data_IF_300043855470
#
_entry.id   IF_300043855470
#
_cell.length_a   1.000
_cell.length_b   1.000
_cell.length_c   1.000
_cell.angle_alpha   90.00
_cell.angle_beta   90.00
_cell.angle_gamma   90.00
#
_symmetry.space_group_name_H-M   'P 1'
#
loop_
_entity.id
_entity.type
_entity.pdbx_description
1 polymer ?
#
# COMPACT_ATOMS: atom_id res chain seq x y z
N UNK A 1 -20.51 -0.84 -0.91
CA UNK A 1 -19.93 -2.73 -1.06
C UNK A 1 -18.23 -2.64 -0.88
N UNK A 2 -17.47 -2.96 0.00
CA UNK A 2 -16.05 -2.61 0.13
C UNK A 2 -15.87 -4.33 -1.12
N UNK A 3 -14.75 -3.70 -1.81
CA UNK A 3 -14.22 -4.50 -2.72
C UNK A 3 -13.03 -5.37 -2.10
N UNK A 4 -12.18 -6.43 -2.10
CA UNK A 4 -11.12 -6.81 -1.77
C UNK A 4 -10.50 -6.74 -3.08
N UNK A 5 -8.98 -6.13 -2.87
CA UNK A 5 -8.23 -5.82 -3.63
C UNK A 5 -6.54 -6.72 -2.95
N UNK A 6 -5.63 -7.20 -4.04
CA UNK A 6 -4.45 -7.28 -4.10
C UNK A 6 -3.43 -6.28 -5.10
N UNK A 7 -2.44 -6.20 -4.26
CA UNK A 7 -1.41 -5.34 -5.39
C UNK A 7 -0.62 -6.29 -6.30
N UNK A 8 -1.17 -5.83 -7.36
CA UNK A 8 -0.71 -6.76 -8.89
C UNK A 8 0.39 -5.76 -9.22
N UNK A 9 1.37 -4.72 -8.56
CA UNK A 9 2.41 -4.38 -8.76
C UNK A 9 2.54 -2.86 -8.84
N UNK A 10 3.55 -2.29 -8.78
CA UNK A 10 3.77 -0.84 -9.03
C UNK A 10 4.88 -0.78 -10.52
N UNK A 11 4.10 0.65 -10.83
CA UNK A 11 4.90 1.13 -12.20
C UNK A 11 5.12 2.15 -11.93
N UNK A 12 6.14 3.00 -12.66
CA UNK A 12 6.78 4.18 -12.79
C UNK A 12 6.49 4.95 -13.61
N UNK A 13 5.79 5.96 -13.51
CA UNK A 13 5.32 7.06 -14.81
C UNK A 13 6.18 8.47 -15.07
N UNK A 14 6.93 8.28 -15.98
CA UNK A 14 8.43 9.34 -15.73
C UNK A 14 7.79 10.59 -16.29
N UNK A 15 6.33 11.02 -16.57
CA UNK A 15 6.03 11.97 -16.85
C UNK A 15 5.50 12.94 -15.29
N UNK A 16 5.33 12.57 -14.94
CA UNK A 16 4.95 13.13 -13.47
C UNK A 16 5.74 12.84 -12.59
N UNK A 17 7.20 11.81 -12.68
CA UNK A 17 8.00 11.37 -11.73
C UNK A 17 7.46 10.67 -10.64
N UNK A 18 6.82 9.80 -10.74
CA UNK A 18 5.68 9.26 -9.59
C UNK A 18 5.60 7.86 -9.95
N UNK A 19 5.49 7.10 -9.31
CA UNK A 19 4.89 6.03 -8.87
C UNK A 19 3.50 5.54 -9.01
N UNK A 20 3.20 4.63 -9.19
CA UNK A 20 1.79 4.06 -9.57
C UNK A 20 1.21 2.59 -9.23
N UNK A 21 0.95 2.25 -7.65
CA UNK A 21 0.39 1.49 -7.07
C UNK A 21 -0.65 0.72 -7.61
N UNK A 22 -0.79 -0.65 -8.67
CA UNK A 22 -2.02 -0.98 -9.53
C UNK A 22 -2.49 -1.78 -7.99
N UNK A 23 -4.07 -1.72 -7.65
CA UNK A 23 -4.67 -2.54 -7.12
C UNK A 23 -5.71 -3.47 -7.97
N UNK A 24 -5.70 -4.40 -8.17
CA UNK A 24 -6.66 -5.45 -8.82
C UNK A 24 -7.55 -6.15 -7.77
N UNK A 25 -8.84 -6.35 -7.88
CA UNK A 25 -9.87 -6.95 -7.32
C UNK A 25 -9.73 -8.56 -7.65
N UNK A 26 -10.28 -9.09 -6.23
CA UNK A 26 -9.88 -10.32 -6.10
C UNK A 26 -10.73 -11.16 -7.14
N UNK A 27 -12.15 -11.05 -6.74
CA UNK A 27 -13.22 -11.45 -7.79
C UNK A 27 -13.73 -11.10 -9.01
N UNK A 28 -13.00 -10.06 -9.31
CA UNK A 28 -13.42 -9.53 -10.13
C UNK A 28 -12.20 -8.50 -11.54
N UNK A 29 -13.02 -7.82 -12.28
CA UNK A 29 -11.68 -7.93 -13.92
C UNK A 29 -11.67 -6.04 -13.39
N UNK A 30 -11.84 -5.05 -12.46
CA UNK A 30 -11.14 -4.19 -12.26
C UNK A 30 -10.16 -3.80 -11.38
N UNK A 31 -9.10 -2.14 -11.65
CA UNK A 31 -8.21 -2.46 -11.55
C UNK A 31 -8.20 -0.80 -10.94
N UNK A 32 -7.43 -0.24 -9.69
CA UNK A 32 -7.68 0.92 -9.07
C UNK A 32 -6.21 1.35 -9.11
N UNK A 33 -5.59 2.17 -10.08
CA UNK A 33 -4.34 3.02 -10.16
C UNK A 33 -4.58 3.88 -8.57
N UNK A 34 -3.49 3.96 -8.18
CA UNK A 34 -3.09 4.82 -6.81
C UNK A 34 -1.84 5.38 -7.14
N UNK A 35 -1.55 6.79 -7.10
CA UNK A 35 -0.31 7.78 -7.27
C UNK A 35 0.56 7.74 -6.13
N UNK A 36 1.66 7.34 -5.96
CA UNK A 36 2.15 7.24 -4.67
C UNK A 36 3.45 7.83 -4.95
N UNK A 37 4.48 8.71 -3.87
CA UNK A 37 5.68 8.90 -4.25
C UNK A 37 7.04 8.25 -4.16
N UNK A 38 8.07 8.29 -4.03
CA UNK A 38 9.32 7.58 -4.18
C UNK A 38 9.53 6.49 -2.93
N UNK A 39 9.48 7.14 -1.99
CA UNK A 39 9.92 6.79 -0.53
C UNK A 39 8.74 5.80 -0.36
N UNK A 40 7.35 5.80 -0.81
CA UNK A 40 6.16 4.74 -0.50
C UNK A 40 6.43 3.63 -1.00
N UNK A 41 6.28 4.02 -2.68
CA UNK A 41 6.84 2.98 -3.73
C UNK A 41 8.12 2.18 -3.22
N UNK A 42 9.20 2.57 -2.67
CA UNK A 42 10.30 2.17 -2.40
C UNK A 42 10.35 1.04 -1.08
N UNK A 43 9.24 1.68 0.27
CA UNK A 43 8.99 0.66 1.26
C UNK A 43 8.27 -0.63 0.53
N UNK A 44 6.90 -0.48 -0.18
CA UNK A 44 6.04 -1.42 -0.98
C UNK A 44 6.71 -2.37 -1.42
N UNK A 45 7.99 -1.90 -2.59
CA UNK A 45 8.85 -3.02 -3.20
C UNK A 45 9.52 -3.59 -2.10
N UNK A 46 10.06 -3.46 -1.19
CA UNK A 46 11.30 -4.05 -0.41
C UNK A 46 10.27 -5.24 0.14
N UNK A 47 8.97 -4.55 0.69
CA UNK A 47 7.63 -5.84 1.28
C UNK A 47 7.07 -6.66 0.02
N UNK A 48 7.08 -6.34 -0.81
CA UNK A 48 6.77 -7.38 -2.19
C UNK A 48 8.12 -8.14 -2.45
N UNK A 49 9.14 -7.78 -2.37
CA UNK A 49 10.07 -8.30 -2.85
C UNK A 49 10.55 -9.78 -1.69
N UNK A 50 10.18 -9.40 -0.27
CA UNK A 50 9.94 -9.91 1.21
C UNK A 50 11.50 -9.91 1.66
N UNK A 51 12.11 -8.63 1.51
CA UNK A 51 13.28 -8.43 1.46
C UNK A 51 13.52 -8.15 2.91
N UNK A 52 14.48 -8.81 3.53
CA UNK A 52 14.67 -8.70 5.17
C UNK A 52 15.89 -7.55 5.53
N UNK A 53 15.40 -6.80 5.79
CA UNK A 53 16.41 -5.62 6.32
C UNK A 53 17.22 -5.66 7.40
N UNK A 54 18.25 -5.47 7.91
CA UNK A 54 19.23 -5.51 8.96
C UNK A 54 19.01 -4.74 10.03
N UNK A 55 17.73 -3.61 10.34
CA UNK A 55 17.18 -2.70 11.18
C UNK A 55 16.10 -2.35 10.55
N UNK A 56 14.94 -2.59 11.32
CA UNK A 56 13.16 -2.55 11.54
C UNK A 56 13.06 -1.02 10.59
N UNK A 57 12.94 -1.15 9.11
CA UNK A 57 11.94 0.23 8.68
C UNK A 57 10.89 0.87 9.53
N UNK A 58 10.46 2.17 9.02
CA UNK A 58 9.13 2.36 9.84
C UNK A 58 7.64 2.02 9.99
N UNK A 59 7.90 0.84 8.96
CA UNK A 59 6.07 0.11 8.41
C UNK A 59 6.44 -1.21 9.59
N UNK A 60 7.80 -1.45 9.86
CA UNK A 60 8.35 -3.12 10.48
C UNK A 60 8.36 -2.13 12.13
N UNK A 61 8.26 -1.51 12.29
CA UNK A 61 8.06 -0.94 13.76
C UNK A 61 7.07 -0.48 13.73
N UNK A 62 6.44 0.10 13.12
CA UNK A 62 4.78 0.65 13.13
C UNK A 62 4.30 -0.99 13.77
N UNK A 63 4.16 -2.05 12.89
CA UNK A 63 3.93 -3.71 13.17
C UNK A 63 4.59 -4.02 14.45
N UNK A 64 5.48 -3.91 14.60
CA UNK A 64 6.14 -4.61 16.20
C UNK A 64 5.51 -3.55 17.32
N UNK A 65 5.11 -2.44 16.94
CA UNK A 65 4.56 -1.56 17.88
C UNK A 65 3.12 -2.22 18.39
N UNK A 66 2.39 -2.33 17.11
CA UNK A 66 1.24 -3.19 17.42
C UNK A 66 0.99 -4.45 17.53
N UNK A 67 2.23 -5.20 17.42
CA UNK A 67 1.94 -6.70 17.82
C UNK A 67 2.38 -6.37 19.51
N UNK A 68 3.12 -5.13 19.73
CA UNK A 68 3.64 -5.21 21.64
C UNK A 68 2.48 -5.04 22.20
N UNK A 69 1.64 -4.17 21.37
CA UNK A 69 0.60 -3.97 22.56
C UNK A 69 -0.40 -5.25 22.33
N UNK A 70 -0.51 -6.17 21.57
CA UNK A 70 -1.29 -7.30 21.01
C UNK A 70 -2.21 -7.11 20.20
N UNK A 71 -2.25 -6.13 19.92
CA UNK A 71 -3.54 -5.59 18.54
C UNK A 71 -2.45 -6.33 17.48
N UNK A 72 -3.76 -5.96 16.06
CA UNK A 72 -3.61 -6.71 14.89
C UNK A 72 -4.17 -6.04 14.09
N UNK A 73 -3.90 -5.74 12.83
CA UNK A 73 -4.38 -4.61 11.67
C UNK A 73 -5.29 -6.28 10.97
N UNK A 74 -6.47 -5.92 10.97
CA UNK A 74 -7.74 -7.03 10.44
C UNK A 74 -7.85 -6.41 8.64
N UNK A 75 -7.84 -5.36 8.66
CA UNK A 75 -8.04 -4.37 7.53
C UNK A 75 -7.69 -3.39 6.74
N UNK A 76 -7.04 -2.53 5.91
CA UNK A 76 -7.21 -1.46 5.35
C UNK A 76 -7.99 -0.91 4.17
N UNK A 77 -9.14 0.32 4.21
CA UNK A 77 -10.82 0.51 3.54
C UNK A 77 -9.96 1.84 3.03
N UNK A 78 -9.39 1.48 1.20
CA UNK A 78 -9.93 2.87 0.70
C UNK A 78 -11.29 3.43 0.77
N UNK A 79 -11.62 4.32 1.45
CA UNK A 79 -12.99 5.23 1.85
C UNK A 79 -13.21 6.26 0.86
N UNK A 80 -12.83 7.05 0.77
CA UNK A 80 -13.29 8.52 -0.58
C UNK A 80 -11.95 8.31 -1.09
N UNK A 81 -12.57 9.32 -2.54
CA UNK A 81 -11.56 10.47 -3.18
C UNK A 81 -12.00 11.90 -3.16
N UNK A 82 -11.23 12.12 -2.75
CA UNK A 82 -11.63 14.06 -2.50
C UNK A 82 -10.26 14.76 -3.33
N UNK A 83 -10.53 15.38 -4.05
CA UNK A 83 -9.40 16.43 -4.83
C UNK A 83 -8.20 15.71 -5.43
N UNK A 84 -8.07 14.82 -5.82
CA UNK A 84 -7.83 13.53 -6.04
C UNK A 84 -6.57 13.25 -5.43
N UNK A 85 -7.36 12.92 -3.91
CA UNK A 85 -6.22 12.24 -2.62
C UNK A 85 -7.02 11.27 -2.00
N UNK A 86 -6.92 9.62 -1.97
CA UNK A 86 -7.31 8.91 -1.77
C UNK A 86 -7.69 8.63 -0.20
N UNK A 87 -8.27 8.46 0.37
CA UNK A 87 -8.29 8.46 2.13
C UNK A 87 -8.81 7.05 2.13
N UNK A 88 -7.73 6.76 3.54
CA UNK A 88 -8.09 5.30 4.00
C UNK A 88 -7.83 5.23 5.84
N UNK A 89 -8.78 4.33 5.96
CA UNK A 89 -8.69 3.81 7.26
C UNK A 89 -8.11 2.60 7.71
N UNK A 90 -7.75 1.88 8.79
CA UNK A 90 -7.50 0.80 9.42
C UNK A 90 -8.14 0.61 10.45
#
# INVERSE_FOLDING_TARGET
MVKQMKIEGLLFDPRSNMYILLLKEIDGGNTLPIWIGKPEADSIALALGKIVTPRPLTHDLIKNVIHGTKMKVTKVVITEMIDNTYYAGI
#
